data_IF_724392285971
#
_entry.id   IF_724392285971
#
_cell.length_a   1.000
_cell.length_b   1.000
_cell.length_c   1.000
_cell.angle_alpha   90.00
_cell.angle_beta   90.00
_cell.angle_gamma   90.00
#
_symmetry.space_group_name_H-M   'P 1'
#
loop_
_entity.id
_entity.type
_entity.pdbx_description
1 polymer ?
#
# COMPACT_ATOMS: atom_id res chain seq x y z
N UNK A 1 -1.23 105.23 -177.31
CA UNK A 1 -1.79 105.37 -176.40
C UNK A 1 -1.36 105.40 -174.89
N UNK A 2 -0.71 105.75 -174.13
CA UNK A 2 0.01 105.40 -172.29
C UNK A 2 -0.89 104.32 -171.64
N UNK A 3 -0.72 104.63 -170.27
CA UNK A 3 0.16 104.31 -169.59
C UNK A 3 0.41 103.44 -168.42
N UNK A 4 2.00 103.24 -168.02
CA UNK A 4 2.64 102.71 -167.38
C UNK A 4 2.33 102.19 -165.93
N UNK A 5 1.91 101.65 -165.10
CA UNK A 5 2.29 101.53 -163.50
C UNK A 5 3.09 100.38 -163.30
N UNK A 6 4.35 100.47 -162.76
CA UNK A 6 5.37 99.95 -162.27
C UNK A 6 4.38 98.92 -161.64
N UNK A 7 4.61 97.54 -161.61
CA UNK A 7 4.78 96.49 -160.17
C UNK A 7 5.51 96.57 -159.59
N UNK A 8 5.45 96.10 -157.99
CA UNK A 8 6.44 95.75 -157.41
C UNK A 8 6.78 94.43 -157.61
N UNK A 9 8.21 94.00 -156.82
CA UNK A 9 8.61 92.53 -156.72
C UNK A 9 8.11 91.82 -155.58
N UNK A 10 7.67 90.82 -155.96
CA UNK A 10 6.91 89.75 -154.57
C UNK A 10 7.85 89.15 -154.05
N UNK A 11 8.67 89.36 -152.91
CA UNK A 11 9.42 89.04 -152.21
C UNK A 11 8.78 87.79 -151.16
N UNK A 12 8.71 86.48 -150.97
CA UNK A 12 8.28 85.47 -150.70
C UNK A 12 9.53 84.76 -150.18
N UNK A 13 9.51 84.90 -148.72
CA UNK A 13 10.31 84.17 -147.73
C UNK A 13 11.91 84.54 -148.48
N UNK A 14 12.12 86.17 -148.64
CA UNK A 14 14.05 86.51 -149.24
C UNK A 14 14.38 86.50 -150.64
N UNK A 15 13.75 85.62 -151.15
CA UNK A 15 13.52 85.57 -152.81
C UNK A 15 12.86 86.41 -153.82
N UNK A 16 13.47 86.91 -154.83
CA UNK A 16 12.54 87.97 -155.91
C UNK A 16 12.43 86.48 -157.20
N UNK A 17 11.09 86.52 -156.82
CA UNK A 17 10.35 86.09 -157.36
C UNK A 17 9.98 85.46 -159.11
N UNK A 18 10.83 86.88 -159.46
CA UNK A 18 10.11 87.36 -161.29
C UNK A 18 11.72 87.07 -162.09
N UNK A 19 12.41 86.13 -161.24
CA UNK A 19 13.88 85.77 -162.21
C UNK A 19 14.32 84.52 -162.08
N UNK A 20 12.87 83.43 -161.78
CA UNK A 20 12.83 82.21 -161.24
C UNK A 20 12.22 81.21 -162.96
N UNK A 21 12.22 80.52 -163.48
CA UNK A 21 11.53 79.13 -163.73
C UNK A 21 10.24 78.46 -163.45
N UNK A 22 9.42 78.73 -164.18
CA UNK A 22 7.80 78.00 -163.51
C UNK A 22 8.49 76.59 -162.70
N UNK A 23 9.28 76.02 -163.02
CA UNK A 23 9.89 74.21 -161.94
C UNK A 23 10.90 74.96 -160.96
N UNK A 24 10.98 76.11 -161.08
CA UNK A 24 11.99 76.68 -159.52
C UNK A 24 10.91 76.69 -158.34
N UNK A 25 10.01 77.76 -159.04
CA UNK A 25 8.40 78.45 -158.38
C UNK A 25 7.82 77.51 -157.51
N UNK A 26 7.66 76.26 -158.35
CA UNK A 26 6.60 74.61 -157.74
C UNK A 26 7.92 73.98 -156.55
N UNK A 27 8.99 74.05 -157.00
CA UNK A 27 9.76 73.71 -155.94
C UNK A 27 9.76 74.71 -154.83
N UNK A 28 9.72 75.96 -154.58
CA UNK A 28 9.75 76.79 -153.76
C UNK A 28 8.35 76.78 -152.66
N UNK A 29 7.16 76.38 -153.21
CA UNK A 29 6.19 76.85 -153.33
C UNK A 29 6.29 74.79 -152.06
N UNK A 30 6.40 74.10 -152.43
CA UNK A 30 6.25 72.77 -151.90
C UNK A 30 7.18 72.94 -150.64
N UNK A 31 8.34 73.47 -150.74
CA UNK A 31 8.97 73.47 -149.76
C UNK A 31 8.56 74.77 -148.31
N UNK A 32 7.52 75.70 -148.71
CA UNK A 32 7.15 76.25 -147.90
C UNK A 32 5.92 75.39 -147.29
N UNK A 33 5.39 74.76 -147.79
CA UNK A 33 4.54 73.75 -147.16
C UNK A 33 4.70 72.74 -146.27
N UNK A 34 6.23 72.08 -146.98
CA UNK A 34 7.03 71.52 -146.02
C UNK A 34 7.61 71.97 -144.42
N UNK A 35 7.60 73.23 -144.93
CA UNK A 35 8.30 73.97 -143.18
C UNK A 35 6.66 74.16 -142.79
N UNK A 36 5.49 74.50 -143.19
CA UNK A 36 4.39 74.83 -142.55
C UNK A 36 3.83 73.77 -141.76
N UNK A 37 3.96 72.45 -142.72
CA UNK A 37 3.29 70.61 -141.93
C UNK A 37 4.15 70.70 -141.19
N UNK A 38 5.79 70.97 -141.09
CA UNK A 38 6.79 70.72 -139.92
C UNK A 38 6.31 71.70 -138.63
N UNK A 39 5.59 72.54 -138.85
CA UNK A 39 5.48 73.81 -137.30
C UNK A 39 4.29 73.31 -137.13
N UNK A 40 3.04 73.18 -137.67
CA UNK A 40 2.22 72.33 -137.39
C UNK A 40 2.04 71.30 -136.45
N UNK A 41 2.89 70.38 -137.08
CA UNK A 41 3.58 68.68 -136.10
C UNK A 41 3.97 69.46 -134.99
N UNK A 42 5.06 70.80 -134.94
CA UNK A 42 6.30 71.11 -133.65
C UNK A 42 4.75 71.36 -132.53
N UNK A 43 4.05 72.40 -133.40
CA UNK A 43 3.07 72.67 -132.75
C UNK A 43 1.70 71.64 -131.80
N UNK A 44 1.34 70.68 -132.40
CA UNK A 44 0.61 69.63 -132.05
C UNK A 44 1.48 68.72 -130.75
N UNK A 45 2.44 68.53 -131.56
CA UNK A 45 3.67 67.56 -130.10
C UNK A 45 3.70 68.81 -129.07
N UNK A 46 4.08 70.05 -129.02
CA UNK A 46 4.03 70.86 -127.84
C UNK A 46 2.62 71.22 -127.38
N UNK A 47 1.42 71.06 -127.85
CA UNK A 47 0.52 70.88 -127.51
C UNK A 47 -0.06 69.42 -126.04
N UNK A 48 0.32 68.06 -126.93
CA UNK A 48 0.44 66.96 -126.42
C UNK A 48 0.99 67.22 -125.15
N UNK A 49 2.29 67.74 -125.39
CA UNK A 49 3.20 67.95 -123.86
C UNK A 49 2.59 69.10 -123.24
N UNK A 50 2.49 69.73 -123.50
CA UNK A 50 1.71 70.78 -122.18
C UNK A 50 0.66 70.35 -121.59
N UNK A 51 -0.48 69.22 -122.57
CA UNK A 51 -1.68 68.94 -121.80
C UNK A 51 -1.30 67.50 -120.83
N UNK A 52 0.14 67.11 -121.53
CA UNK A 52 0.28 65.99 -120.40
C UNK A 52 1.25 66.29 -119.31
N UNK A 53 1.94 67.21 -119.24
CA UNK A 53 2.13 68.41 -118.01
C UNK A 53 1.04 68.61 -117.19
N UNK A 54 -0.16 69.16 -117.73
CA UNK A 54 -1.18 69.69 -117.36
C UNK A 54 -1.87 68.69 -116.13
N UNK A 55 -2.16 67.30 -117.35
CA UNK A 55 -2.52 66.59 -116.69
C UNK A 55 -1.79 65.43 -115.30
N UNK A 56 -0.40 65.48 -115.19
CA UNK A 56 0.72 65.06 -114.09
C UNK A 56 0.51 65.95 -113.38
N UNK A 57 0.58 67.66 -113.38
CA UNK A 57 0.33 68.29 -112.37
C UNK A 57 -1.25 68.31 -112.11
N UNK A 58 -2.48 68.04 -112.43
CA UNK A 58 -3.60 67.91 -111.95
C UNK A 58 -3.29 66.63 -110.85
N UNK A 59 -2.96 65.57 -111.36
CA UNK A 59 -2.81 64.36 -110.43
C UNK A 59 -1.56 64.22 -109.32
N UNK A 60 -0.56 64.90 -109.38
CA UNK A 60 0.02 65.10 -108.10
C UNK A 60 -0.29 66.01 -107.23
N UNK A 61 -1.03 67.46 -107.63
CA UNK A 61 -1.51 68.06 -106.78
C UNK A 61 -2.89 67.77 -105.82
N UNK A 62 -3.90 67.07 -106.97
CA UNK A 62 -4.50 65.77 -105.84
C UNK A 62 -3.68 65.06 -104.96
N UNK A 63 -3.26 63.82 -105.24
CA UNK A 63 -2.23 63.09 -104.93
C UNK A 63 -1.62 63.87 -103.67
N UNK A 64 -1.10 64.98 -103.54
CA UNK A 64 -0.65 65.56 -102.54
C UNK A 64 -1.71 66.18 -101.38
N UNK A 65 -3.22 66.75 -102.01
CA UNK A 65 -4.29 67.15 -101.32
C UNK A 65 -4.67 65.77 -100.69
N UNK A 66 -4.92 64.44 -101.52
CA UNK A 66 -5.28 63.46 -100.50
C UNK A 66 -4.09 62.96 -99.61
N UNK A 67 -3.40 62.63 -99.81
CA UNK A 67 -2.13 62.93 -98.71
C UNK A 67 -1.96 63.52 -97.46
N UNK A 68 -2.22 64.96 -97.75
CA UNK A 68 -2.34 66.13 -96.48
C UNK A 68 -4.15 65.01 -95.90
N UNK A 69 -4.93 65.11 -96.60
CA UNK A 69 -6.08 64.47 -95.82
C UNK A 69 -5.65 63.65 -95.07
N UNK A 70 -5.21 62.87 -95.42
CA UNK A 70 -5.09 61.43 -95.01
C UNK A 70 -4.24 61.87 -93.60
N UNK A 71 -3.47 62.61 -93.91
CA UNK A 71 -2.46 63.04 -92.51
C UNK A 71 -2.41 63.60 -91.20
N UNK A 72 -3.82 64.63 -91.80
CA UNK A 72 -4.95 64.95 -90.92
C UNK A 72 -5.78 64.32 -90.22
N UNK A 73 -6.02 63.13 -90.95
CA UNK A 73 -7.03 62.25 -90.38
C UNK A 73 -6.52 61.20 -89.52
N UNK A 74 -4.84 61.14 -89.66
CA UNK A 74 -3.79 59.97 -88.80
C UNK A 74 -4.09 60.62 -87.71
N UNK A 75 -3.35 62.27 -87.65
CA UNK A 75 -3.33 63.30 -86.65
C UNK A 75 -4.68 62.73 -85.52
N UNK A 76 -5.33 63.45 -85.98
CA UNK A 76 -6.57 63.11 -85.18
C UNK A 76 -6.88 61.68 -84.79
N UNK A 77 -6.53 60.84 -85.57
CA UNK A 77 -6.66 59.49 -84.60
C UNK A 77 -5.83 59.07 -83.86
N UNK A 78 -4.63 59.54 -83.70
CA UNK A 78 -3.46 59.92 -82.72
C UNK A 78 -3.98 60.56 -81.70
N UNK A 79 -4.38 61.72 -82.00
CA UNK A 79 -5.16 62.50 -80.54
C UNK A 79 -6.20 61.19 -79.74
N UNK A 80 -7.34 61.15 -80.79
CA UNK A 80 -8.55 60.43 -80.01
C UNK A 80 -7.82 59.42 -79.46
N UNK A 81 -6.64 58.80 -79.63
CA UNK A 81 -6.35 57.43 -78.68
C UNK A 81 -5.66 57.65 -77.46
N UNK A 82 -5.17 58.85 -77.58
CA UNK A 82 -4.50 59.34 -76.59
C UNK A 82 -5.58 59.55 -75.91
N UNK A 83 -6.47 60.96 -76.28
CA UNK A 83 -7.24 61.01 -75.31
C UNK A 83 -8.36 59.76 -74.74
N UNK A 84 -8.44 58.98 -75.45
CA UNK A 84 -8.87 57.13 -74.97
C UNK A 84 -8.41 56.61 -74.02
N UNK A 85 -6.57 57.01 -73.84
CA UNK A 85 -5.83 55.61 -73.12
C UNK A 85 -5.58 56.88 -71.54
N UNK A 86 -5.92 57.99 -72.11
CA UNK A 86 -5.38 59.46 -70.93
C UNK A 86 -6.87 59.00 -69.78
N UNK A 87 -8.06 59.01 -70.98
CA UNK A 87 -9.68 58.34 -69.80
C UNK A 87 -9.05 56.85 -68.98
N UNK A 88 -8.89 56.06 -69.69
CA UNK A 88 -8.75 54.76 -69.42
C UNK A 88 -7.48 54.93 -67.93
N UNK A 89 -6.52 55.67 -68.33
CA UNK A 89 -5.63 55.59 -67.33
C UNK A 89 -6.05 56.41 -65.88
N UNK A 90 -6.62 57.46 -65.78
CA UNK A 90 -7.15 58.04 -64.95
C UNK A 90 -8.27 56.89 -64.43
N UNK A 91 -9.26 56.42 -64.94
CA UNK A 91 -9.86 54.97 -64.55
C UNK A 91 -9.63 53.76 -63.48
N UNK A 92 -8.78 53.23 -63.76
CA UNK A 92 -7.82 52.70 -63.26
C UNK A 92 -6.86 53.31 -62.43
N UNK A 93 -6.63 54.12 -62.43
CA UNK A 93 -6.20 55.04 -60.93
C UNK A 93 -7.25 55.64 -60.06
N UNK A 94 -8.53 56.34 -60.34
CA UNK A 94 -9.45 55.65 -59.30
C UNK A 94 -10.24 54.79 -58.88
N UNK A 95 -10.06 53.43 -59.59
CA UNK A 95 -10.05 51.79 -59.21
C UNK A 95 -9.35 51.48 -58.56
N UNK A 96 -7.40 51.55 -57.94
CA UNK A 96 -6.82 51.33 -57.60
C UNK A 96 -7.39 51.59 -56.42
N UNK A 97 -7.24 53.85 -56.10
CA UNK A 97 -7.45 54.20 -55.29
C UNK A 97 -8.52 53.15 -53.91
N UNK A 98 -9.88 53.07 -54.81
CA UNK A 98 -10.58 52.86 -54.30
C UNK A 98 -10.11 51.16 -53.77
N UNK A 99 -10.35 50.53 -54.26
CA UNK A 99 -9.51 48.98 -53.99
C UNK A 99 -8.63 49.45 -52.73
N UNK A 100 -7.83 50.26 -52.52
CA UNK A 100 -6.60 50.05 -51.68
C UNK A 100 -8.04 50.46 -50.16
N UNK A 101 -8.55 52.00 -50.43
CA UNK A 101 -9.34 51.70 -49.57
C UNK A 101 -9.89 51.18 -48.94
N UNK A 102 -10.50 49.92 -49.80
CA UNK A 102 -11.42 49.06 -49.49
C UNK A 102 -10.76 48.02 -48.93
N UNK A 103 -9.85 47.89 -48.99
CA UNK A 103 -8.69 46.81 -48.22
C UNK A 103 -8.28 47.46 -47.22
N UNK A 104 -7.96 48.36 -47.52
CA UNK A 104 -7.52 48.85 -45.69
C UNK A 104 -8.93 49.60 -44.59
N UNK A 105 -10.21 49.77 -45.10
CA UNK A 105 -10.90 49.51 -44.49
C UNK A 105 -11.50 48.04 -43.87
N UNK A 106 -11.16 47.41 -44.82
CA UNK A 106 -12.09 45.84 -44.63
C UNK A 106 -10.57 45.49 -43.30
N UNK A 107 -9.19 45.42 -43.78
CA UNK A 107 -8.37 45.34 -42.68
C UNK A 107 -8.26 45.60 -41.02
N UNK A 108 -8.93 46.94 -41.50
CA UNK A 108 -8.99 47.68 -40.21
C UNK A 108 -10.47 47.12 -39.19
N UNK A 109 -11.42 46.37 -39.85
CA UNK A 109 -12.33 46.64 -39.36
C UNK A 109 -12.18 45.01 -38.58
N UNK A 110 -11.50 43.82 -40.31
CA UNK A 110 -11.23 42.77 -39.19
C UNK A 110 -10.52 42.74 -37.94
N UNK A 111 -9.26 43.74 -38.08
CA UNK A 111 -8.74 43.82 -36.92
C UNK A 111 -9.24 44.46 -35.40
N UNK A 112 -10.66 45.27 -35.93
CA UNK A 112 -11.43 45.25 -34.87
C UNK A 112 -12.01 44.05 -34.10
N UNK A 113 -12.76 43.53 -35.15
CA UNK A 113 -13.75 42.47 -34.86
C UNK A 113 -12.42 41.13 -33.81
N UNK A 114 -11.52 41.08 -34.57
CA UNK A 114 -10.22 39.80 -34.16
C UNK A 114 -9.67 40.48 -32.38
N UNK A 115 -9.87 41.55 -32.08
CA UNK A 115 -9.65 42.54 -31.04
C UNK A 115 -10.63 42.60 -30.03
N UNK A 116 -11.91 42.61 -30.63
CA UNK A 116 -13.12 42.52 -29.38
C UNK A 116 -13.13 40.45 -29.04
N UNK A 117 -12.70 40.14 -30.27
CA UNK A 117 -13.51 38.35 -30.24
C UNK A 117 -12.12 38.25 -29.12
N UNK A 118 -10.95 38.53 -29.07
CA UNK A 118 -9.76 38.52 -28.32
C UNK A 118 -10.30 38.66 -26.61
N UNK A 119 -10.96 39.84 -26.47
CA UNK A 119 -11.25 40.15 -25.55
C UNK A 119 -12.51 39.81 -24.89
N UNK A 120 -13.28 39.19 -25.34
CA UNK A 120 -14.66 38.45 -24.98
C UNK A 120 -14.00 36.95 -24.00
N UNK A 121 -13.44 36.25 -25.65
CA UNK A 121 -12.44 34.89 -24.62
C UNK A 121 -12.12 35.32 -23.30
N UNK A 122 -11.05 36.33 -23.60
CA UNK A 122 -10.08 36.83 -22.20
C UNK A 122 -11.12 36.78 -20.87
N UNK A 123 -12.05 37.51 -21.14
CA UNK A 123 -13.07 37.98 -20.08
C UNK A 123 -14.24 36.55 -19.91
N UNK A 124 -14.48 35.95 -20.47
CA UNK A 124 -14.85 34.50 -20.26
C UNK A 124 -14.02 33.39 -19.59
N UNK A 125 -12.71 33.63 -19.90
CA UNK A 125 -11.46 32.79 -19.22
C UNK A 125 -11.21 33.46 -17.64
N UNK A 126 -11.49 34.53 -17.93
CA UNK A 126 -11.34 35.20 -16.49
C UNK A 126 -12.34 35.00 -15.34
N UNK A 127 -13.47 34.52 -15.75
CA UNK A 127 -14.57 34.27 -15.24
C UNK A 127 -14.46 32.81 -14.43
N UNK A 128 -14.25 31.75 -15.93
CA UNK A 128 -14.18 30.62 -15.32
C UNK A 128 -12.83 30.08 -14.35
N UNK A 129 -12.05 31.15 -14.17
CA UNK A 129 -10.89 31.14 -13.42
C UNK A 129 -11.34 31.46 -11.78
N UNK A 130 -12.29 32.67 -11.81
CA UNK A 130 -12.50 33.49 -10.73
C UNK A 130 -13.97 31.91 -10.12
N UNK A 131 -14.73 31.91 -11.17
CA UNK A 131 -15.53 31.01 -10.78
C UNK A 131 -14.85 29.43 -9.93
N UNK A 132 -13.72 28.82 -10.55
CA UNK A 132 -12.91 27.41 -10.38
C UNK A 132 -12.65 27.79 -8.90
N UNK A 133 -11.61 29.22 -8.44
CA UNK A 133 -11.36 29.57 -7.50
C UNK A 133 -11.99 29.66 -6.52
N UNK A 134 -12.95 29.84 -6.52
CA UNK A 134 -14.67 29.96 -5.63
C UNK A 134 -14.47 28.66 -4.90
N UNK A 135 -15.17 27.85 -6.69
CA UNK A 135 -14.85 25.88 -5.74
C UNK A 135 -14.13 25.32 -5.33
N UNK A 136 -12.97 25.59 -5.60
CA UNK A 136 -11.63 25.18 -4.65
C UNK A 136 -11.72 25.31 -3.60
N UNK A 137 -12.39 26.60 -3.36
CA UNK A 137 -12.17 27.49 -1.71
C UNK A 137 -13.29 26.43 -0.88
N UNK A 138 -14.56 26.27 -1.50
CA UNK A 138 -15.67 25.82 -0.62
C UNK A 138 -15.48 24.41 -0.71
N UNK A 139 -14.85 23.69 -1.66
CA UNK A 139 -14.35 22.46 -1.43
C UNK A 139 -13.09 22.28 -0.64
N UNK A 140 -12.58 22.75 -0.29
CA UNK A 140 -11.64 23.13 0.98
C UNK A 140 -12.25 22.76 2.17
N UNK A 141 -13.26 23.86 2.12
CA UNK A 141 -13.92 24.07 3.76
C UNK A 141 -14.52 23.34 3.85
N UNK A 142 -15.14 22.26 3.10
CA UNK A 142 -15.88 20.90 3.06
C UNK A 142 -15.26 19.86 3.70
N UNK A 143 -14.09 20.16 2.91
CA UNK A 143 -13.41 18.73 3.62
C UNK A 143 -12.40 19.05 5.03
N UNK A 144 -12.38 19.86 5.29
CA UNK A 144 -12.02 20.43 7.00
C UNK A 144 -13.09 20.20 7.58
N UNK A 145 -14.54 20.67 7.65
CA UNK A 145 -15.40 20.60 7.81
C UNK A 145 -15.72 18.58 8.51
N UNK A 146 -15.73 18.00 6.77
CA UNK A 146 -15.92 16.98 7.31
C UNK A 146 -14.66 15.80 8.00
N UNK A 147 -13.79 16.43 7.91
CA UNK A 147 -12.76 16.14 8.75
C UNK A 147 -12.81 16.54 9.91
N UNK A 148 -13.30 17.22 10.65
CA UNK A 148 -13.68 17.64 12.26
C UNK A 148 -14.52 16.93 12.50
N UNK A 149 -15.90 16.57 11.60
CA UNK A 149 -16.92 15.82 12.17
C UNK A 149 -16.83 14.01 12.43
N UNK A 150 -15.51 13.66 11.57
CA UNK A 150 -14.65 12.71 11.07
C UNK A 150 -14.59 12.47 12.96
N UNK A 151 -12.98 13.34 13.32
CA UNK A 151 -12.87 13.52 14.53
C UNK A 151 -13.33 13.39 15.90
N UNK A 152 -14.56 14.15 15.98
CA UNK A 152 -15.33 14.07 16.69
C UNK A 152 -16.41 12.55 16.79
N UNK A 153 -16.71 12.21 15.99
CA UNK A 153 -17.35 10.64 15.75
C UNK A 153 -16.12 9.61 16.62
N UNK A 154 -15.01 9.94 16.14
CA UNK A 154 -14.02 9.05 16.35
C UNK A 154 -14.06 9.09 18.24
N UNK A 155 -13.40 10.19 18.73
CA UNK A 155 -13.19 10.77 20.07
C UNK A 155 -14.47 10.09 20.43
N UNK A 156 -16.01 10.86 20.11
CA UNK A 156 -16.67 9.61 21.12
C UNK A 156 -17.22 8.18 20.69
N UNK A 157 -16.33 7.92 19.70
CA UNK A 157 -16.46 6.25 19.93
C UNK A 157 -15.24 5.44 20.98
N UNK A 158 -14.20 6.79 20.89
CA UNK A 158 -13.61 6.32 22.20
C UNK A 158 -13.69 6.63 23.69
N UNK A 159 -15.31 7.50 23.96
CA UNK A 159 -15.66 7.67 25.37
C UNK A 159 -16.38 6.76 25.43
N UNK A 160 -17.07 6.14 24.28
CA UNK A 160 -18.36 5.23 24.54
C UNK A 160 -17.17 3.75 24.88
N UNK A 161 -16.45 3.40 24.35
CA UNK A 161 -15.54 2.00 24.77
C UNK A 161 -14.65 2.49 26.00
N UNK A 162 -14.45 3.69 26.25
CA UNK A 162 -13.50 3.66 27.97
C UNK A 162 -14.84 3.44 28.77
N UNK A 163 -15.90 4.13 28.43
CA UNK A 163 -16.70 3.53 29.56
C UNK A 163 -17.16 2.35 29.70
N UNK A 164 -17.25 1.19 28.55
CA UNK A 164 -18.02 0.19 28.29
C UNK A 164 -16.88 -0.74 29.10
N UNK A 165 -15.65 -0.25 28.76
CA UNK A 165 -14.37 -0.91 29.52
C UNK A 165 -14.18 -0.84 31.20
N UNK A 166 -14.84 0.78 31.31
CA UNK A 166 -14.75 0.93 32.80
C UNK A 166 -15.87 -0.05 33.84
N UNK A 167 -16.64 -0.13 32.73
CA UNK A 167 -17.85 -0.94 33.12
C UNK A 167 -17.70 -2.25 32.81
N UNK A 168 -16.73 -2.95 32.26
CA UNK A 168 -16.84 -4.13 32.43
C UNK A 168 -15.52 -4.62 33.76
N UNK A 169 -15.20 -3.64 33.67
CA UNK A 169 -13.78 -4.01 35.13
C UNK A 169 -14.37 -3.74 36.13
N UNK A 170 -15.36 -2.79 36.54
CA UNK A 170 -15.91 -2.84 37.68
C UNK A 170 -16.66 -3.93 38.08
N UNK A 171 -17.76 -4.56 37.27
CA UNK A 171 -18.61 -5.57 37.03
C UNK A 171 -17.27 -6.98 37.43
N UNK A 172 -16.18 -7.03 36.76
CA UNK A 172 -15.34 -8.34 36.93
C UNK A 172 -14.79 -8.21 38.41
N UNK A 173 -14.07 -6.71 39.18
CA UNK A 173 -13.85 -6.57 40.23
C UNK A 173 -14.47 -6.88 41.28
N UNK A 174 -16.11 -6.39 40.99
CA UNK A 174 -17.16 -6.72 41.93
C UNK A 174 -17.31 -8.45 41.89
N UNK A 175 -17.62 -8.91 40.55
CA UNK A 175 -17.60 -10.87 41.01
C UNK A 175 -16.77 -11.34 41.57
N UNK A 176 -15.60 -10.68 41.52
CA UNK A 176 -13.88 -11.02 42.05
C UNK A 176 -14.45 -11.30 43.29
N UNK A 177 -14.88 -9.99 44.00
CA UNK A 177 -14.87 -9.94 45.32
C UNK A 177 -15.76 -10.67 46.34
N UNK A 178 -17.11 -10.86 45.37
CA UNK A 178 -18.27 -11.59 45.93
C UNK A 178 -18.00 -13.16 46.49
N UNK A 179 -16.59 -13.80 45.16
CA UNK A 179 -16.12 -15.20 45.05
C UNK A 179 -15.44 -15.19 46.07
N UNK A 180 -14.68 -14.21 46.52
CA UNK A 180 -13.43 -14.07 47.64
C UNK A 180 -14.20 -14.05 49.03
N UNK A 181 -15.39 -13.31 49.13
CA UNK A 181 -16.01 -13.54 50.48
C UNK A 181 -16.64 -14.32 50.38
N UNK A 182 -17.31 -15.23 49.88
CA UNK A 182 -18.35 -16.58 49.76
C UNK A 182 -17.09 -17.53 50.01
N UNK A 183 -15.57 -17.77 49.51
CA UNK A 183 -15.02 -18.68 50.01
C UNK A 183 -14.41 -18.16 51.35
N UNK A 184 -14.10 -17.00 51.75
CA UNK A 184 -13.69 -16.76 53.09
C UNK A 184 -14.65 -17.04 54.08
N UNK A 185 -16.37 -17.36 53.83
CA UNK A 185 -16.95 -17.54 54.75
C UNK A 185 -17.10 -19.10 54.77
N UNK A 186 -16.92 -19.50 53.29
CA UNK A 186 -17.06 -21.04 53.42
C UNK A 186 -15.85 -21.42 54.32
N UNK A 187 -14.91 -21.62 54.04
CA UNK A 187 -13.81 -21.32 54.98
C UNK A 187 -13.70 -21.43 56.70
N UNK A 188 -14.36 -19.94 56.53
CA UNK A 188 -14.29 -19.52 58.27
C UNK A 188 -15.41 -20.53 59.08
N UNK A 189 -16.74 -20.87 58.20
CA UNK A 189 -17.84 -21.65 58.28
C UNK A 189 -17.40 -22.92 58.84
N UNK A 190 -16.61 -23.47 57.97
CA UNK A 190 -15.60 -24.96 57.85
C UNK A 190 -14.49 -24.78 59.52
N UNK A 191 -14.27 -23.96 59.16
CA UNK A 191 -13.53 -24.08 60.67
C UNK A 191 -14.21 -24.31 61.96
N UNK A 192 -14.87 -23.15 62.04
CA UNK A 192 -15.74 -23.45 63.05
C UNK A 192 -16.24 -24.90 63.51
N UNK A 193 -17.25 -25.26 62.60
CA UNK A 193 -17.38 -26.74 62.49
C UNK A 193 -16.64 -27.89 63.07
N UNK A 194 -15.53 -27.38 62.52
CA UNK A 194 -14.27 -28.67 62.50
C UNK A 194 -13.92 -28.29 64.01
N UNK A 195 -14.07 -26.98 64.60
CA UNK A 195 -13.89 -27.06 66.29
C UNK A 195 -14.70 -27.45 66.97
N UNK A 196 -15.36 -27.18 66.69
CA UNK A 196 -17.51 -27.99 67.12
C UNK A 196 -17.06 -28.83 67.60
N UNK A 197 -16.54 -29.72 66.55
CA UNK A 197 -16.94 -31.37 66.02
C UNK A 197 -15.53 -31.75 67.41
N UNK A 198 -14.64 -31.12 67.15
CA UNK A 198 -13.48 -31.14 68.26
C UNK A 198 -14.12 -31.37 69.48
N UNK A 199 -14.11 -30.10 69.96
CA UNK A 199 -14.78 -29.86 71.28
C UNK A 199 -15.90 -31.03 72.05
N UNK A 200 -17.07 -31.39 70.89
CA UNK A 200 -17.42 -32.49 71.07
C UNK A 200 -17.22 -33.80 71.20
N UNK A 201 -16.05 -34.30 70.46
CA UNK A 201 -15.05 -34.94 70.69
C UNK A 201 -14.50 -35.41 72.24
N UNK A 202 -14.15 -34.18 72.27
CA UNK A 202 -12.96 -33.78 73.70
C UNK A 202 -13.77 -33.80 75.11
N UNK A 203 -15.27 -33.70 74.84
CA UNK A 203 -16.38 -33.65 75.58
C UNK A 203 -16.75 -35.21 76.23
N UNK A 204 -17.16 -35.91 75.02
CA UNK A 204 -17.48 -37.63 74.96
C UNK A 204 -16.48 -38.67 75.58
N UNK A 205 -14.96 -37.77 75.11
CA UNK A 205 -13.80 -38.85 75.89
C UNK A 205 -14.08 -38.37 76.95
N UNK A 206 -13.69 -37.17 77.82
CA UNK A 206 -13.64 -36.67 79.44
C UNK A 206 -15.02 -37.52 79.50
N UNK A 207 -16.00 -37.53 79.42
CA UNK A 207 -17.48 -38.18 79.81
C UNK A 207 -17.37 -39.20 80.09
N UNK A 208 -16.92 -40.28 78.72
CA UNK A 208 -16.34 -41.36 78.94
C UNK A 208 -15.09 -42.01 80.45
N UNK A 209 -14.37 -41.09 80.63
CA UNK A 209 -13.40 -41.11 80.82
C UNK A 209 -13.83 -40.85 82.77
N UNK A 210 -14.59 -39.87 82.81
CA UNK A 210 -15.43 -39.92 84.62
C UNK A 210 -16.35 -41.09 84.64
N UNK A 211 -16.88 -41.28 84.00
CA UNK A 211 -17.72 -42.59 83.99
C UNK A 211 -16.80 -43.54 84.08
N UNK A 212 -16.06 -44.07 83.65
CA UNK A 212 -14.99 -44.93 84.41
C UNK A 212 -14.63 -44.86 85.44
N UNK A 213 -14.03 -43.70 85.97
CA UNK A 213 -13.43 -43.15 87.15
C UNK A 213 -14.67 -43.49 88.42
N UNK A 214 -15.94 -42.99 88.21
CA UNK A 214 -17.00 -43.14 88.81
C UNK A 214 -17.18 -44.90 89.16
N UNK A 215 -17.60 -45.66 87.86
CA UNK A 215 -17.23 -47.06 88.42
C UNK A 215 -16.50 -47.63 88.89
N UNK A 216 -15.38 -47.04 88.50
CA UNK A 216 -14.03 -47.67 89.48
C UNK A 216 -14.05 -47.16 90.72
N UNK A 217 -14.48 -45.74 91.35
CA UNK A 217 -14.75 -45.75 92.58
C UNK A 217 -15.57 -47.02 93.39
N UNK A 218 -17.08 -46.36 92.93
CA UNK A 218 -18.10 -47.33 93.33
C UNK A 218 -17.45 -49.19 93.37
N UNK A 219 -16.74 -49.17 92.51
CA UNK A 219 -15.63 -51.15 92.76
C UNK A 219 -14.95 -50.74 93.92
N UNK A 220 -13.63 -49.91 93.94
CA UNK A 220 -13.29 -50.06 95.20
C UNK A 220 -14.33 -49.70 96.44
N UNK A 221 -14.58 -48.59 96.50
CA UNK A 221 -15.92 -48.49 97.56
C UNK A 221 -16.62 -49.83 98.01
N UNK A 222 -16.98 -50.95 97.21
CA UNK A 222 -17.74 -52.06 97.10
C UNK A 222 -16.99 -53.03 97.54
N UNK A 223 -15.68 -52.95 97.09
CA UNK A 223 -14.72 -54.26 97.85
C UNK A 223 -13.92 -53.63 99.09
N UNK A 224 -14.06 -52.20 99.43
CA UNK A 224 -13.54 -51.99 100.70
C UNK A 224 -14.75 -52.46 101.66
N UNK A 225 -15.79 -51.93 101.11
CA UNK A 225 -17.29 -52.58 102.31
C UNK A 225 -16.91 -54.19 102.09
N UNK A 226 -16.92 -54.72 101.06
CA UNK A 226 -16.93 -56.31 101.28
C UNK A 226 -15.74 -56.83 102.04
N UNK A 227 -14.50 -56.25 102.42
CA UNK A 227 -13.49 -56.58 103.27
C UNK A 227 -13.75 -55.86 104.21
N UNK A 228 -14.35 -54.62 105.16
CA UNK A 228 -14.99 -54.32 105.81
C UNK A 228 -16.15 -55.44 106.46
N UNK A 229 -16.51 -55.95 106.08
CA UNK A 229 -17.21 -57.29 106.10
C UNK A 229 -17.21 -58.44 106.62
N UNK A 230 -16.07 -58.74 106.09
CA UNK A 230 -15.27 -59.83 105.90
C UNK A 230 -14.10 -59.96 107.21
N UNK A 231 -13.41 -58.51 107.11
CA UNK A 231 -12.94 -58.83 108.88
C UNK A 231 -13.81 -58.59 109.98
N UNK A 232 -15.20 -57.56 110.03
CA UNK A 232 -16.24 -57.50 111.02
C UNK A 232 -16.63 -58.96 111.45
N UNK A 233 -16.79 -59.86 110.02
CA UNK A 233 -17.21 -61.46 110.10
C UNK A 233 -16.05 -61.85 110.50
N UNK A 234 -15.22 -61.76 110.52
CA UNK A 234 -13.96 -62.64 110.97
C UNK A 234 -13.76 -62.39 112.65
N UNK A 235 -14.07 -60.91 112.64
CA UNK A 235 -14.16 -60.09 114.21
C UNK A 235 -15.23 -61.14 115.17
N UNK A 236 -16.74 -61.61 114.45
CA UNK A 236 -17.81 -61.50 115.18
C UNK A 236 -16.81 -63.16 114.78
N UNK A 237 -16.55 -64.01 113.82
CA UNK A 237 -16.42 -65.58 114.32
C UNK A 237 -14.84 -66.07 115.01
N UNK A 238 -13.97 -64.68 115.21
CA UNK A 238 -12.80 -64.61 116.15
C UNK A 238 -13.57 -64.53 117.73
N UNK A 239 -14.30 -63.66 117.99
CA UNK A 239 -15.69 -63.55 119.42
C UNK A 239 -16.02 -65.05 119.30
N UNK A 240 -16.81 -65.19 118.65
CA UNK A 240 -17.40 -66.55 118.71
C UNK A 240 -16.50 -67.92 119.28
N UNK A 241 -15.47 -67.85 118.18
CA UNK A 241 -14.41 -68.67 118.80
C UNK A 241 -13.71 -68.55 119.89
N UNK A 242 -13.45 -67.41 120.12
CA UNK A 242 -12.68 -66.81 121.37
C UNK A 242 -14.03 -67.17 122.61
N UNK A 243 -15.31 -67.23 122.61
CA UNK A 243 -16.67 -67.47 123.57
C UNK A 243 -16.17 -68.91 123.56
N UNK A 244 -16.35 -69.82 123.05
CA UNK A 244 -16.50 -71.11 122.51
C UNK A 244 -15.27 -71.62 122.81
N UNK A 245 -13.90 -70.92 122.79
CA UNK A 245 -12.88 -70.98 123.32
C UNK A 245 -12.71 -71.10 124.94
N UNK A 246 -13.29 -70.16 125.32
CA UNK A 246 -13.44 -69.60 126.49
C UNK A 246 -15.00 -70.77 127.23
N UNK A 247 -15.49 -71.36 126.77
CA UNK A 247 -16.26 -72.58 126.64
C UNK A 247 -15.28 -73.65 127.26
N UNK A 248 -14.73 -73.87 125.87
CA UNK A 248 -13.65 -74.78 125.91
C UNK A 248 -12.41 -75.00 126.86
N UNK A 249 -12.09 -73.52 127.09
CA UNK A 249 -10.85 -72.80 128.33
C UNK A 249 -11.27 -73.12 129.47
N UNK A 250 -13.18 -73.57 130.35
CA UNK A 250 -13.39 -74.66 131.29
C UNK A 250 -13.40 -75.70 130.89
N UNK A 251 -13.45 -76.44 130.13
CA UNK A 251 -13.26 -77.60 129.70
C UNK A 251 -12.17 -78.18 129.38
N UNK A 252 -11.19 -77.36 128.63
CA UNK A 252 -9.80 -77.71 128.99
C UNK A 252 -9.08 -77.25 129.98
N UNK A 253 -9.90 -76.03 131.12
CA UNK A 253 -8.97 -76.84 132.59
C UNK A 253 -9.37 -78.16 133.21
N UNK A 254 -10.22 -78.48 132.63
CA UNK A 254 -10.24 -80.15 132.75
C UNK A 254 -9.37 -81.00 131.89
N UNK A 255 -9.15 -80.45 130.83
CA UNK A 255 -8.24 -81.07 130.11
C UNK A 255 -6.78 -80.96 129.88
N UNK A 256 -6.14 -79.88 130.45
CA UNK A 256 -4.83 -79.13 130.83
C UNK A 256 -4.27 -80.06 131.76
N UNK A 257 -4.53 -80.18 132.91
CA UNK A 257 -4.25 -81.29 133.56
C UNK A 257 -4.17 -82.90 132.68
N UNK A 258 -4.16 -82.77 131.92
CA UNK A 258 -3.94 -84.23 130.45
C UNK A 258 -2.75 -83.59 129.88
N UNK A 259 -2.77 -82.28 129.31
CA UNK A 259 -2.23 -82.14 127.52
C UNK A 259 -1.30 -80.94 127.90
N UNK A 260 -1.15 -80.49 129.87
CA UNK A 260 0.62 -80.03 129.97
C UNK A 260 1.85 -80.77 129.68
N UNK A 261 1.65 -82.09 129.69
CA UNK A 261 2.70 -83.22 129.23
C UNK A 261 3.13 -83.03 128.39
N UNK A 262 2.51 -82.66 127.09
CA UNK A 262 2.66 -82.71 125.52
C UNK A 262 2.56 -81.31 124.82
N UNK A 263 3.10 -80.61 125.69
CA UNK A 263 3.30 -79.17 125.14
C UNK A 263 4.35 -78.70 124.94
N UNK A 264 5.54 -79.31 126.02
CA UNK A 264 6.38 -78.62 125.82
C UNK A 264 7.18 -79.02 124.65
N UNK A 265 7.07 -80.06 123.44
CA UNK A 265 7.67 -80.54 122.55
C UNK A 265 7.18 -79.71 120.95
N UNK A 266 6.07 -79.17 120.65
CA UNK A 266 5.72 -78.34 119.80
C UNK A 266 6.15 -76.72 120.07
N UNK A 267 6.60 -76.71 120.54
CA UNK A 267 7.40 -75.04 120.85
C UNK A 267 8.66 -74.86 120.12
N UNK A 268 9.56 -75.75 119.59
CA UNK A 268 10.61 -76.15 119.42
C UNK A 268 10.44 -75.59 117.12
N UNK A 269 9.55 -76.07 117.03
CA UNK A 269 9.47 -76.09 115.58
C UNK A 269 9.01 -75.07 114.64
N UNK A 270 8.89 -73.81 115.45
CA UNK A 270 8.00 -72.78 114.84
C UNK A 270 8.98 -71.51 115.03
N UNK A 271 10.38 -71.96 115.01
CA UNK A 271 11.77 -70.89 114.87
C UNK A 271 12.48 -70.91 113.57
N UNK A 272 11.84 -71.89 112.54
CA UNK A 272 12.82 -72.03 111.64
C UNK A 272 11.66 -72.01 110.46
N UNK A 273 11.05 -71.32 110.20
CA UNK A 273 10.08 -70.53 109.11
C UNK A 273 10.12 -69.04 108.77
N UNK A 274 10.63 -68.50 109.63
CA UNK A 274 10.67 -66.62 109.44
C UNK A 274 11.87 -66.28 108.36
N UNK A 275 13.28 -66.76 108.40
CA UNK A 275 13.89 -66.37 107.25
C UNK A 275 14.05 -66.60 105.57
N UNK A 276 13.38 -67.70 105.72
CA UNK A 276 13.28 -68.40 104.00
C UNK A 276 11.82 -67.03 103.23
N UNK A 277 10.87 -67.14 104.23
CA UNK A 277 10.14 -65.91 104.05
C UNK A 277 10.36 -64.37 103.07
N UNK A 278 11.51 -63.59 104.27
CA UNK A 278 11.79 -62.43 103.59
C UNK A 278 13.17 -62.60 102.66
N UNK A 279 13.57 -63.44 102.04
CA UNK A 279 14.35 -63.80 100.70
C UNK A 279 13.88 -64.01 99.50
N UNK A 280 12.09 -64.64 99.62
CA UNK A 280 10.89 -64.64 98.70
C UNK A 280 10.71 -63.41 98.16
N UNK A 281 10.40 -62.25 99.37
CA UNK A 281 10.06 -60.98 98.90
C UNK A 281 10.66 -60.01 98.26
N UNK A 282 12.04 -59.94 98.43
CA UNK A 282 13.03 -59.45 97.68
C UNK A 282 13.11 -59.89 96.38
N UNK A 283 13.22 -61.01 95.92
CA UNK A 283 13.57 -61.46 94.31
C UNK A 283 12.06 -61.24 93.59
N UNK A 284 10.67 -61.03 94.47
CA UNK A 284 9.54 -61.06 94.06
C UNK A 284 9.84 -59.08 93.54
N UNK A 285 10.17 -58.37 94.20
CA UNK A 285 10.12 -57.00 93.67
C UNK A 285 11.42 -56.54 92.65
N UNK A 286 12.30 -57.62 92.61
CA UNK A 286 13.64 -56.95 91.35
C UNK A 286 12.84 -57.50 90.78
N UNK A 287 12.30 -58.64 90.24
CA UNK A 287 11.80 -59.24 88.95
C UNK A 287 10.26 -58.43 88.51
N UNK A 288 9.68 -57.61 89.37
CA UNK A 288 8.87 -56.72 88.98
C UNK A 288 8.82 -55.26 88.31
N UNK A 289 10.20 -54.98 88.99
CA UNK A 289 11.08 -53.66 88.51
C UNK A 289 11.87 -54.21 86.94
N UNK A 290 12.31 -55.37 87.17
CA UNK A 290 12.72 -55.62 85.39
C UNK A 290 12.05 -56.03 84.91
N UNK A 291 10.43 -56.40 84.73
CA UNK A 291 9.36 -56.82 84.22
C UNK A 291 8.40 -55.03 83.04
N UNK A 292 9.04 -54.23 84.71
CA UNK A 292 7.99 -52.89 83.82
C UNK A 292 9.29 -51.76 83.15
N UNK A 293 10.69 -52.33 82.65
CA UNK A 293 11.49 -52.33 82.28
C UNK A 293 11.26 -52.37 80.98
N UNK A 294 11.24 -53.95 80.98
CA UNK A 294 11.22 -54.34 79.76
C UNK A 294 9.79 -53.87 78.64
N UNK A 295 8.67 -53.67 79.44
CA UNK A 295 7.42 -53.57 78.47
C UNK A 295 7.57 -51.86 78.46
N UNK A 296 8.44 -51.28 78.73
CA UNK A 296 8.65 -49.94 78.27
C UNK A 296 9.92 -49.74 76.96
N UNK A 297 10.76 -50.34 77.42
CA UNK A 297 11.99 -50.66 76.01
C UNK A 297 10.97 -51.71 74.53
N UNK A 298 9.99 -52.52 74.94
CA UNK A 298 9.12 -53.09 74.33
C UNK A 298 8.43 -52.12 73.04
N UNK A 299 7.89 -51.12 73.96
CA UNK A 299 6.98 -49.72 73.23
C UNK A 299 8.19 -49.18 72.10
N UNK A 300 9.06 -48.50 73.25
CA UNK A 300 10.26 -47.98 72.27
C UNK A 300 10.72 -48.63 71.36
N UNK A 301 10.64 -49.95 70.93
CA UNK A 301 11.32 -50.09 70.13
C UNK A 301 10.30 -50.38 69.00
N UNK A 302 8.75 -50.82 69.54
CA UNK A 302 7.73 -50.80 68.41
C UNK A 302 7.81 -49.32 67.71
N UNK A 303 8.04 -48.12 68.80
CA UNK A 303 8.04 -46.75 67.96
C UNK A 303 8.71 -46.75 67.21
N UNK A 304 9.77 -46.93 67.62
CA UNK A 304 11.56 -46.58 66.54
C UNK A 304 10.98 -47.69 65.11
N UNK A 305 10.59 -49.16 65.18
CA UNK A 305 10.27 -49.75 64.08
C UNK A 305 9.60 -49.28 63.37
N UNK A 306 8.68 -48.48 63.68
CA UNK A 306 7.28 -47.50 62.74
C UNK A 306 7.66 -46.41 62.40
N UNK A 307 8.59 -45.65 62.54
CA UNK A 307 9.29 -44.92 62.27
C UNK A 307 10.47 -45.10 61.00
N UNK A 308 11.34 -45.83 61.44
CA UNK A 308 12.26 -46.43 59.86
C UNK A 308 10.87 -46.73 59.20
N UNK A 309 10.35 -47.68 59.02
CA UNK A 309 9.30 -47.92 57.94
C UNK A 309 9.00 -46.91 57.27
N UNK A 310 8.25 -45.22 58.39
CA UNK A 310 7.50 -44.78 57.43
C UNK A 310 8.99 -43.60 56.83
N UNK A 311 10.15 -43.30 57.31
CA UNK A 311 11.20 -42.98 56.59
C UNK A 311 11.75 -44.01 55.13
N UNK A 312 11.46 -45.24 55.10
CA UNK A 312 11.99 -45.75 54.17
C UNK A 312 10.82 -45.76 53.14
N UNK A 313 9.69 -45.26 53.49
CA UNK A 313 8.58 -45.18 52.33
C UNK A 313 8.55 -43.86 51.55
N UNK A 314 9.06 -42.81 52.72
CA UNK A 314 9.53 -41.24 52.21
C UNK A 314 10.68 -41.21 51.25
N UNK A 315 12.03 -41.92 51.72
CA UNK A 315 12.69 -42.22 50.73
C UNK A 315 12.92 -42.89 49.58
N UNK A 316 11.57 -43.75 49.49
CA UNK A 316 11.32 -44.31 47.94
C UNK A 316 10.77 -43.39 46.97
N UNK A 317 9.74 -42.73 47.83
CA UNK A 317 8.66 -41.48 47.14
C UNK A 317 9.95 -40.83 46.45
N UNK A 318 11.08 -40.08 47.33
CA UNK A 318 11.78 -38.90 47.09
C UNK A 318 12.71 -39.31 45.63
N UNK A 319 13.50 -40.84 45.91
CA UNK A 319 13.98 -41.51 44.66
C UNK A 319 13.33 -41.68 43.48
N UNK A 320 11.96 -41.79 43.28
CA UNK A 320 10.98 -41.97 42.51
C UNK A 320 10.81 -40.86 41.57
N UNK A 321 10.70 -38.91 42.33
CA UNK A 321 10.63 -37.86 41.77
C UNK A 321 11.90 -37.75 41.65
N UNK A 322 12.95 -37.91 42.13
CA UNK A 322 13.80 -38.00 41.52
C UNK A 322 14.55 -38.26 40.45
N UNK A 323 14.08 -39.47 40.24
CA UNK A 323 14.02 -39.99 39.16
C UNK A 323 13.72 -39.59 37.41
N UNK A 324 12.25 -39.37 38.01
CA UNK A 324 11.53 -38.47 37.22
C UNK A 324 11.53 -37.31 36.44
N UNK A 325 12.13 -36.49 37.42
CA UNK A 325 12.96 -35.58 37.64
C UNK A 325 14.41 -35.38 36.70
N UNK A 326 15.56 -36.33 36.42
CA UNK A 326 16.29 -36.09 35.66
C UNK A 326 16.01 -37.03 34.05
N UNK A 327 15.01 -37.70 34.14
CA UNK A 327 14.67 -37.94 32.71
C UNK A 327 13.96 -36.57 31.96
N UNK A 328 13.36 -36.11 33.02
CA UNK A 328 12.56 -34.45 31.98
C UNK A 328 13.59 -33.93 31.70
N UNK A 329 15.01 -33.69 32.50
CA UNK A 329 15.91 -32.90 32.65
C UNK A 329 16.78 -33.12 31.23
N UNK A 330 17.35 -34.45 31.14
CA UNK A 330 17.92 -35.09 29.73
C UNK A 330 16.75 -34.65 28.79
N UNK A 331 15.54 -34.68 28.92
CA UNK A 331 15.32 -34.69 27.39
C UNK A 331 14.54 -32.78 27.43
N UNK A 332 14.58 -32.61 28.34
CA UNK A 332 14.60 -30.63 27.81
C UNK A 332 15.89 -30.39 27.55
N UNK A 333 16.98 -30.78 27.79
CA UNK A 333 18.40 -30.65 27.40
C UNK A 333 18.66 -30.92 25.49
N UNK A 334 18.37 -32.26 25.50
CA UNK A 334 17.97 -32.62 23.91
C UNK A 334 17.34 -32.19 23.30
N UNK A 335 16.14 -31.28 23.35
CA UNK A 335 15.83 -30.09 22.95
C UNK A 335 16.43 -29.11 22.65
N UNK A 336 17.05 -28.73 23.66
CA UNK A 336 17.37 -27.26 23.77
C UNK A 336 18.57 -27.78 22.58
N UNK A 337 19.53 -28.74 23.04
CA UNK A 337 20.56 -29.22 21.64
C UNK A 337 20.00 -29.02 20.40
N UNK A 338 18.78 -29.72 19.95
CA UNK A 338 18.70 -29.92 18.67
C UNK A 338 17.73 -28.59 18.83
N UNK A 339 17.27 -27.79 18.67
CA UNK A 339 17.33 -26.65 18.54
C UNK A 339 17.96 -25.31 18.17
N UNK A 340 19.33 -25.64 19.26
CA UNK A 340 20.51 -24.87 18.81
C UNK A 340 21.16 -25.42 17.60
N UNK A 341 21.26 -26.31 17.38
CA UNK A 341 22.01 -27.27 16.22
C UNK A 341 20.95 -26.45 14.66
N UNK A 342 19.32 -26.92 14.93
CA UNK A 342 18.75 -26.60 14.03
C UNK A 342 19.06 -24.95 13.51
N UNK A 343 19.28 -23.90 14.53
CA UNK A 343 19.33 -22.72 14.25
C UNK A 343 20.86 -22.08 13.87
N UNK A 344 21.95 -22.73 14.14
CA UNK A 344 23.30 -23.12 13.32
C UNK A 344 23.18 -23.26 12.13
N UNK A 345 22.51 -24.09 11.57
CA UNK A 345 22.36 -25.26 10.40
C UNK A 345 21.26 -23.79 9.27
N UNK A 346 20.43 -23.54 10.17
CA UNK A 346 19.71 -22.45 9.35
C UNK A 346 20.63 -21.11 8.99
N UNK A 347 20.82 -20.74 9.50
CA UNK A 347 21.75 -19.45 9.77
C UNK A 347 22.67 -19.61 8.43
N UNK A 348 23.42 -20.73 8.78
CA UNK A 348 24.86 -21.02 8.01
C UNK A 348 24.16 -21.32 6.01
N UNK A 349 23.14 -21.75 6.24
CA UNK A 349 22.09 -22.01 4.88
C UNK A 349 21.68 -21.21 3.94
N UNK A 350 21.30 -19.74 5.08
CA UNK A 350 20.87 -18.63 4.82
C UNK A 350 21.82 -17.53 4.25
N UNK A 351 22.89 -17.47 5.30
CA UNK A 351 24.56 -16.82 4.62
C UNK A 351 25.13 -17.77 3.49
N UNK A 352 24.93 -18.40 3.12
CA UNK A 352 25.32 -19.30 1.92
C UNK A 352 24.60 -19.08 0.82
N UNK A 353 23.21 -19.05 0.82
CA UNK A 353 22.29 -18.87 0.23
C UNK A 353 22.56 -17.24 -0.54
N UNK A 354 22.52 -16.30 0.62
CA UNK A 354 22.95 -15.02 0.50
C UNK A 354 24.34 -14.58 -0.30
N UNK A 355 25.68 -15.54 0.46
CA UNK A 355 26.77 -15.26 -0.65
C UNK A 355 27.08 -15.55 -2.12
N UNK A 356 25.99 -16.67 -2.23
CA UNK A 356 26.24 -17.45 -3.65
C UNK A 356 25.46 -16.15 -4.41
N UNK A 357 24.06 -15.81 -3.81
CA UNK A 357 23.36 -14.52 -4.58
C UNK A 357 24.51 -13.44 -4.95
N UNK A 358 25.17 -12.74 -4.01
CA UNK A 358 26.13 -11.66 -4.26
C UNK A 358 26.83 -12.19 -4.94
N UNK A 359 27.81 -13.13 -5.33
CA UNK A 359 28.45 -13.81 -6.33
C UNK A 359 27.86 -13.44 -7.57
N UNK A 360 26.81 -14.09 -7.71
CA UNK A 360 26.09 -13.85 -8.87
C UNK A 360 26.17 -12.66 -9.42
N UNK A 361 25.20 -11.75 -8.76
CA UNK A 361 25.34 -10.36 -8.68
C UNK A 361 26.40 -9.21 -9.34
N UNK A 362 27.48 -9.96 -8.24
CA UNK A 362 28.84 -9.20 -8.88
C UNK A 362 29.18 -10.12 -10.54
N UNK A 363 28.89 -11.15 -10.42
CA UNK A 363 29.42 -11.34 -11.87
C UNK A 363 28.39 -11.04 -12.75
N UNK A 364 27.04 -10.80 -12.62
CA UNK A 364 26.21 -10.03 -13.69
C UNK A 364 26.93 -8.36 -14.01
N UNK A 365 26.94 -7.75 -12.73
CA UNK A 365 27.31 -6.35 -12.77
C UNK A 365 28.83 -6.35 -13.48
N UNK A 366 29.85 -7.17 -13.34
CA UNK A 366 30.86 -7.42 -14.37
C UNK A 366 30.94 -7.38 -15.55
N UNK A 367 29.85 -8.02 -15.99
CA UNK A 367 29.38 -8.34 -16.84
C UNK A 367 29.00 -7.76 -17.65
N UNK A 368 28.02 -6.71 -17.62
CA UNK A 368 27.37 -5.76 -17.97
C UNK A 368 28.35 -4.32 -18.41
N UNK A 369 29.49 -4.36 -16.96
CA UNK A 369 30.30 -3.02 -16.81
C UNK A 369 31.37 -3.56 -18.26
N UNK A 370 31.80 -5.23 -18.36
CA UNK A 370 32.39 -5.10 -19.36
C UNK A 370 32.21 -4.84 -20.99
N UNK A 371 30.31 -5.24 -20.97
CA UNK A 371 29.74 -5.09 -22.46
C UNK A 371 29.56 -3.26 -22.97
N UNK A 372 29.31 -2.78 -21.64
CA UNK A 372 29.57 -1.27 -21.49
C UNK A 372 30.66 -0.21 -22.09
N UNK A 373 31.53 -1.06 -21.56
CA UNK A 373 32.99 -0.60 -22.12
C UNK A 373 33.38 -1.00 -23.65
N UNK A 374 32.74 -2.43 -23.75
CA UNK A 374 32.90 -2.70 -25.34
C UNK A 374 32.20 -2.02 -26.55
N UNK A 375 30.57 -1.53 -25.82
CA UNK A 375 30.10 -0.59 -26.65
C UNK A 375 30.52 0.87 -26.80
N UNK A 376 31.05 1.47 -25.51
CA UNK A 376 31.82 2.84 -25.20
C UNK A 376 33.00 2.81 -26.67
N UNK A 377 33.98 1.87 -26.61
CA UNK A 377 35.05 1.46 -27.54
C UNK A 377 34.27 1.47 -29.28
N UNK A 378 33.55 0.72 -28.90
CA UNK A 378 32.72 0.90 -30.59
C UNK A 378 32.30 2.19 -31.01
N UNK A 379 31.42 2.75 -30.09
CA UNK A 379 30.74 4.42 -30.36
C UNK A 379 31.92 5.49 -30.50
N UNK A 380 33.31 5.03 -29.69
CA UNK A 380 34.35 5.86 -30.10
C UNK A 380 35.17 5.52 -31.31
N UNK A 381 35.31 4.35 -31.56
CA UNK A 381 35.80 4.21 -32.85
C UNK A 381 34.52 4.38 -34.23
N UNK A 382 33.26 4.35 -33.95
CA UNK A 382 32.54 4.92 -34.99
C UNK A 382 32.54 6.81 -35.42
N UNK A 383 32.89 7.15 -33.93
CA UNK A 383 32.91 8.39 -34.02
C UNK A 383 34.47 9.05 -34.72
N UNK A 384 35.55 8.37 -34.33
CA UNK A 384 36.78 8.72 -35.29
C UNK A 384 36.99 8.34 -36.26
N UNK A 385 36.47 7.19 -36.75
CA UNK A 385 35.94 7.31 -38.22
C UNK A 385 35.22 8.10 -39.24
N UNK A 386 34.23 8.33 -38.41
CA UNK A 386 32.86 10.00 -38.65
C UNK A 386 33.34 11.06 -37.98
N UNK A 387 34.20 11.83 -38.37
CA UNK A 387 34.73 12.83 -38.02
C UNK A 387 34.16 14.22 -38.12
N UNK A 388 33.02 14.16 -39.03
CA UNK A 388 32.35 15.29 -39.39
C UNK A 388 31.23 15.02 -39.49
N UNK A 389 30.54 13.69 -39.38
CA UNK A 389 29.06 13.79 -39.45
C UNK A 389 28.27 13.81 -37.92
N UNK A 390 29.32 13.40 -37.00
CA UNK A 390 28.85 13.29 -35.46
C UNK A 390 28.08 14.93 -35.15
N UNK A 391 28.77 16.24 -35.69
CA UNK A 391 28.09 17.13 -35.10
C UNK A 391 26.32 17.24 -35.62
N UNK A 392 26.06 16.57 -36.82
CA UNK A 392 25.12 16.85 -37.53
C UNK A 392 24.03 15.43 -36.38
N UNK A 393 24.75 14.43 -36.03
CA UNK A 393 24.23 13.51 -35.21
C UNK A 393 23.80 14.14 -33.87
N UNK A 394 24.50 14.54 -33.19
CA UNK A 394 24.04 15.20 -31.66
C UNK A 394 22.60 15.51 -31.35
N UNK A 395 21.78 16.34 -32.33
CA UNK A 395 20.67 16.82 -31.87
C UNK A 395 19.68 15.89 -32.27
N UNK A 396 19.91 14.54 -33.14
CA UNK A 396 19.18 13.56 -33.44
C UNK A 396 19.70 12.69 -31.96
N UNK A 397 21.16 12.42 -31.34
CA UNK A 397 21.18 11.54 -30.13
C UNK A 397 20.23 11.69 -29.02
N UNK A 398 19.87 13.14 -28.79
CA UNK A 398 19.24 13.79 -27.96
C UNK A 398 17.91 14.03 -28.06
N UNK A 399 17.10 13.81 -29.38
CA UNK A 399 15.83 13.43 -29.73
C UNK A 399 15.49 12.08 -29.47
N UNK A 400 16.58 11.20 -29.77
CA UNK A 400 16.40 10.03 -29.56
C UNK A 400 16.32 9.29 -27.86
N UNK A 401 17.43 10.11 -27.06
CA UNK A 401 17.50 9.92 -25.77
C UNK A 401 16.22 10.08 -24.91
N UNK A 402 15.10 11.25 -25.28
CA UNK A 402 14.48 12.12 -24.90
C UNK A 402 13.02 11.05 -24.93
N UNK A 403 12.76 10.40 -26.16
CA UNK A 403 12.32 9.12 -26.93
C UNK A 403 12.22 8.18 -25.83
N UNK A 404 13.38 7.67 -25.38
CA UNK A 404 14.02 6.96 -24.23
C UNK A 404 13.52 6.80 -22.93
N UNK A 405 13.54 7.91 -22.60
CA UNK A 405 13.17 8.34 -21.48
C UNK A 405 12.12 8.51 -20.85
N UNK A 406 11.20 8.55 -22.48
CA UNK A 406 9.76 8.99 -21.66
C UNK A 406 9.37 7.77 -22.16
N UNK A 407 9.58 6.61 -22.90
CA UNK A 407 9.19 5.34 -23.21
C UNK A 407 9.30 4.61 -21.76
N UNK A 408 10.50 4.71 -21.03
CA UNK A 408 11.05 3.76 -19.79
C UNK A 408 10.20 5.01 -18.90
N UNK A 409 9.56 6.00 -19.00
CA UNK A 409 9.24 6.35 -17.82
C UNK A 409 7.65 5.85 -18.37
N UNK A 410 7.57 5.44 -19.45
CA UNK A 410 5.82 4.84 -19.59
C UNK A 410 6.20 3.55 -19.50
N UNK A 411 6.58 2.76 -19.14
CA UNK A 411 6.79 1.40 -18.86
C UNK A 411 7.00 1.27 -17.11
N UNK A 412 7.71 2.04 -16.59
CA UNK A 412 7.55 2.12 -14.94
C UNK A 412 5.94 2.66 -14.70
N UNK A 413 5.46 3.41 -14.92
CA UNK A 413 4.22 4.21 -15.35
C UNK A 413 3.12 2.84 -15.58
N UNK A 414 3.35 1.88 -16.85
CA UNK A 414 2.85 0.75 -17.01
C UNK A 414 2.58 -0.23 -16.31
N UNK A 415 4.35 -0.48 -15.23
CA UNK A 415 4.17 -1.38 -14.39
C UNK A 415 3.63 -1.45 -12.82
N UNK A 416 3.90 0.14 -12.87
CA UNK A 416 2.90 0.79 -11.13
C UNK A 416 1.45 0.72 -11.83
N UNK A 417 1.15 1.00 -13.15
CA UNK A 417 -0.49 0.46 -13.16
C UNK A 417 -0.94 -0.99 -13.01
N UNK A 418 -0.40 -1.97 -13.62
CA UNK A 418 -0.14 -3.03 -13.66
C UNK A 418 -0.50 -3.93 -12.04
N UNK A 419 0.63 -3.23 -11.17
CA UNK A 419 0.58 -3.40 -10.26
C UNK A 419 -0.45 -3.33 -9.15
N UNK A 420 -1.17 -1.85 -9.50
CA UNK A 420 -2.41 -1.52 -8.65
C UNK A 420 -3.06 -2.12 -9.23
N UNK A 421 -3.73 -2.36 -10.27
CA UNK A 421 -4.96 -3.19 -10.50
C UNK A 421 -4.48 -4.68 -9.86
N UNK A 422 -3.63 -5.30 -10.15
CA UNK A 422 -3.36 -6.33 -9.45
C UNK A 422 -3.67 -6.25 -7.90
N UNK A 423 -3.01 -5.62 -7.45
CA UNK A 423 -3.52 -5.39 -5.89
C UNK A 423 -5.11 -5.14 -5.52
N UNK A 424 -5.57 -4.17 -6.38
CA UNK A 424 -6.99 -4.16 -6.44
C UNK A 424 -7.83 -5.11 -6.53
N UNK A 425 -7.02 -6.20 -7.57
CA UNK A 425 -8.39 -7.34 -7.86
C UNK A 425 -7.97 -8.67 -6.45
N UNK A 426 -6.93 -8.66 -6.43
CA UNK A 426 -6.64 -9.69 -4.54
C UNK A 426 -7.77 -8.83 -3.18
N UNK A 427 -7.14 -7.78 -3.26
CA UNK A 427 -8.03 -6.65 -2.31
C UNK A 427 -9.80 -7.07 -2.40
N UNK A 428 -10.43 -7.03 -4.01
CA UNK A 428 -11.44 -7.53 -3.92
C UNK A 428 -11.91 -8.80 -3.89
N UNK A 429 -10.92 -9.82 -4.29
CA UNK A 429 -11.04 -11.31 -4.17
C UNK A 429 -11.23 -11.79 -2.21
N UNK A 430 -10.56 -10.69 -1.91
CA UNK A 430 -10.43 -11.10 -0.27
C UNK A 430 -11.87 -10.40 0.38
N UNK A 431 -12.20 -9.34 -0.08
CA UNK A 431 -13.27 -8.39 0.19
C UNK A 431 -14.43 -9.89 0.03
N UNK A 432 -14.26 -10.27 -1.29
CA UNK A 432 -15.22 -11.29 -1.56
C UNK A 432 -15.71 -12.75 -0.36
N UNK A 433 -14.03 -12.83 -0.74
CA UNK A 433 -13.89 -14.06 0.50
C UNK A 433 -14.37 -13.83 1.69
N UNK A 434 -14.37 -12.46 2.19
CA UNK A 434 -14.82 -12.28 3.83
C UNK A 434 -16.18 -12.14 3.78
N UNK A 435 -16.95 -11.65 2.96
CA UNK A 435 -18.53 -11.99 2.60
C UNK A 435 -19.23 -12.76 2.65
N UNK A 436 -18.61 -13.59 1.63
CA UNK A 436 -18.94 -14.83 1.76
C UNK A 436 -19.04 -15.56 2.78
N UNK A 437 -17.80 -15.24 3.95
CA UNK A 437 -17.82 -15.98 4.99
C UNK A 437 -18.88 -15.74 6.14
N UNK A 438 -19.17 -14.40 5.74
CA UNK A 438 -20.12 -13.31 6.83
C UNK A 438 -21.44 -14.23 6.18
N UNK A 439 -21.86 -14.44 5.41
CA UNK A 439 -23.48 -15.42 4.66
C UNK A 439 -23.03 -16.40 5.27
N UNK A 440 -22.09 -17.05 5.21
CA UNK A 440 -21.86 -18.55 5.95
C UNK A 440 -21.62 -19.77 4.61
N UNK A 441 -21.73 -18.98 3.35
CA UNK A 441 -20.90 -19.82 2.42
C UNK A 441 -19.85 -20.04 1.99
N UNK A 442 -19.53 -21.48 2.24
CA UNK A 442 -17.85 -22.04 2.08
C UNK A 442 -17.55 -21.46 0.79
N UNK A 443 -16.29 -21.48 0.52
CA UNK A 443 -15.23 -20.84 -0.57
C UNK A 443 -15.67 -22.43 -1.97
N UNK A 444 -15.71 -23.68 -0.93
CA UNK A 444 -15.71 -24.84 -1.81
C UNK A 444 -17.37 -24.89 -2.59
N UNK A 445 -17.98 -24.11 -2.68
CA UNK A 445 -19.21 -24.01 -3.06
C UNK A 445 -19.10 -23.03 -3.98
N UNK A 446 -17.80 -22.49 -4.90
CA UNK A 446 -18.06 -21.60 -5.68
C UNK A 446 -17.94 -22.08 -6.87
N UNK A 447 -17.29 -23.76 -7.13
CA UNK A 447 -16.95 -24.37 -8.02
C UNK A 447 -15.94 -23.88 -9.12
N UNK A 448 -15.47 -22.90 -8.72
CA UNK A 448 -14.38 -22.77 -9.45
C UNK A 448 -12.74 -21.84 -8.57
N UNK A 449 -11.65 -22.27 -8.59
CA UNK A 449 -10.70 -21.20 -7.79
C UNK A 449 -10.36 -19.80 -8.91
N UNK A 450 -10.49 -18.56 -8.08
CA UNK A 450 -9.82 -17.42 -8.68
C UNK A 450 -8.59 -17.81 -8.83
N UNK A 451 -8.03 -16.80 -10.20
CA UNK A 451 -6.73 -17.14 -10.80
C UNK A 451 -6.09 -15.87 -9.76
N UNK A 452 -5.00 -15.79 -8.76
CA UNK A 452 -4.32 -14.82 -8.01
C UNK A 452 -3.38 -14.72 -8.83
N UNK A 453 -3.01 -13.38 -8.93
CA UNK A 453 -1.99 -12.63 -9.73
C UNK A 453 -0.79 -12.59 -8.67
N UNK A 454 0.61 -13.63 -9.16
CA UNK A 454 1.70 -14.16 -8.46
C UNK A 454 2.75 -12.65 -7.60
N UNK A 455 2.22 -11.73 -8.24
CA UNK A 455 3.13 -10.53 -8.52
C UNK A 455 3.53 -9.41 -7.64
N UNK A 456 2.53 -8.99 -6.29
CA UNK A 456 2.58 -8.47 -5.12
C UNK A 456 2.21 -9.12 -3.84
N UNK A 457 3.59 -8.54 -3.13
CA UNK A 457 3.45 -9.08 -1.65
C UNK A 457 3.53 -7.86 -1.07
N UNK A 458 2.68 -6.65 -1.35
CA UNK A 458 2.59 -5.69 -0.69
C UNK A 458 0.70 -5.65 0.17
N UNK A 459 1.36 -5.35 1.54
CA UNK A 459 -0.10 -5.82 2.27
C UNK A 459 -0.69 -4.01 2.62
N UNK A 460 -0.59 -2.95 1.95
CA UNK A 460 -1.13 -1.82 1.90
C UNK A 460 -2.35 -1.83 0.70
N UNK A 461 -3.16 -1.39 1.30
CA UNK A 461 -4.13 -1.34 0.74
C UNK A 461 -4.57 -0.45 -1.04
N UNK A 462 -5.17 -0.97 -1.67
CA UNK A 462 -5.20 -0.13 -3.57
C UNK A 462 -5.69 0.48 -4.06
N UNK A 463 -6.55 1.28 -2.40
CA UNK A 463 -7.73 2.37 -2.53
C UNK A 463 -8.49 2.17 -3.15
N UNK A 464 -9.06 0.98 -3.74
CA UNK A 464 -10.57 1.17 -4.14
C UNK A 464 -11.24 0.36 -3.11
N UNK A 465 -11.39 0.31 -1.91
CA UNK A 465 -12.48 0.40 -0.86
C UNK A 465 -12.10 1.47 0.04
N UNK A 466 -12.85 2.28 -0.37
CA UNK A 466 -13.26 3.55 0.02
C UNK A 466 -13.61 4.90 -0.86
N UNK A 467 -15.17 4.29 -1.97
CA UNK A 467 -16.05 5.17 -1.82
C UNK A 467 -17.11 4.65 -2.25
N UNK A 468 -17.67 4.40 -0.64
CA UNK A 468 -19.39 4.41 0.11
C UNK A 468 -20.09 5.84 -0.46
N UNK A 469 -20.35 5.86 -1.36
CA UNK A 469 -21.94 6.90 -1.09
C UNK A 469 -22.46 6.73 0.31
#
# INVERSE_FOLDING_TARGET
MGPKKKKAPVIVDGIDTTSLTREQLETFALNLKETLDKEREERSLFQMERDKIRTYWDITRQQLEECKTELLNKEREIEEKENEHYEESKLFKQRIKYLVYEHHKNEAELRADGMLSLKISQEDFDQQETALLIDKKNLKEKLVEQQKEHQETIRNLNMKFSEELSEARSNFEMRAREIEAKYEDDVQTLREELALRHRMELTEVDERKNKQISDLMLKHDKAFSEMKNYYNDLILNNLTLISNLKDQMEEMKSREDRVEKMLKECQKENKNLADPMKQALAENRDLKRQLVNYTKDKIALAQSVRRVVDLERELDDYKWENEALELRLTKLEEQRNELQDGFFSSMMNMQEKAATKNVLLQKKMRNMLKLMEQREMQYAEFLKSHKGEHMKLTPINIKVDRILTKKNAAIEDLEYELARISKAHEDALQTYQGKLEQYGIPSEELGFAPLRTAMLTSKSPAGLVAVNK
#
